data_IF_019034505976
#
_entry.id   IF_019034505976
#
_cell.length_a   1.000
_cell.length_b   1.000
_cell.length_c   1.000
_cell.angle_alpha   90.00
_cell.angle_beta   90.00
_cell.angle_gamma   90.00
#
_symmetry.space_group_name_H-M   'P 1'
#
loop_
_entity.id
_entity.type
_entity.pdbx_description
1 polymer ?
#
# COMPACT_ATOMS: atom_id res chain seq x y z
N UNK A 1 9.44 -7.40 -21.16
CA UNK A 1 9.68 -7.54 -19.85
C UNK A 1 8.82 -8.33 -18.75
N UNK A 2 8.27 -7.83 -18.24
CA UNK A 2 7.27 -8.83 -17.13
C UNK A 2 6.99 -10.30 -17.44
N UNK A 3 6.57 -9.82 -19.02
CA UNK A 3 5.69 -11.51 -19.88
C UNK A 3 6.89 -12.39 -20.10
N UNK A 4 8.17 -11.99 -19.91
CA UNK A 4 9.26 -12.95 -20.29
C UNK A 4 9.54 -13.21 -18.63
N UNK A 5 9.44 -12.37 -17.59
CA UNK A 5 9.85 -13.39 -16.39
C UNK A 5 8.44 -13.94 -15.64
N UNK A 6 7.18 -13.56 -16.27
CA UNK A 6 6.13 -15.18 -15.80
C UNK A 6 6.21 -16.35 -16.67
N UNK A 7 6.94 -16.36 -17.60
CA UNK A 7 7.56 -17.76 -18.10
C UNK A 7 8.66 -18.74 -17.37
N UNK A 8 9.53 -17.55 -15.60
CA UNK A 8 9.47 -18.12 -15.23
C UNK A 8 9.23 -17.99 -13.63
N UNK A 9 8.44 -18.42 -12.63
CA UNK A 9 7.62 -17.99 -11.94
C UNK A 9 8.44 -18.29 -10.83
N UNK A 10 9.76 -19.14 -10.26
CA UNK A 10 10.21 -19.60 -9.45
C UNK A 10 11.05 -18.51 -8.83
N UNK A 11 11.52 -17.00 -10.03
CA UNK A 11 12.20 -16.08 -9.79
C UNK A 11 11.44 -15.05 -8.47
N UNK A 12 10.21 -15.42 -8.70
CA UNK A 12 9.18 -14.33 -7.36
C UNK A 12 9.22 -14.89 -6.21
N UNK A 13 9.48 -16.02 -6.12
CA UNK A 13 8.85 -16.95 -5.26
C UNK A 13 10.06 -16.42 -3.86
N UNK A 14 11.52 -15.83 -4.27
CA UNK A 14 11.97 -15.38 -3.23
C UNK A 14 12.39 -14.02 -2.64
N UNK A 15 11.50 -13.31 -3.66
CA UNK A 15 11.11 -11.59 -3.59
C UNK A 15 10.34 -11.40 -2.57
N UNK A 16 11.01 -10.57 -1.20
CA UNK A 16 10.91 -9.90 -0.41
C UNK A 16 10.32 -9.15 -0.03
N UNK A 17 10.94 -8.20 -0.84
CA UNK A 17 10.74 -6.60 -1.41
C UNK A 17 10.54 -6.11 -2.65
N UNK A 18 9.38 -5.45 -2.58
CA UNK A 18 8.50 -5.20 -3.81
C UNK A 18 8.45 -3.59 -3.97
N UNK A 19 8.89 -3.19 -4.82
CA UNK A 19 8.82 -1.57 -4.96
C UNK A 19 8.01 -1.81 -6.81
N UNK A 20 6.75 -1.08 -6.50
CA UNK A 20 6.28 -1.26 -7.56
C UNK A 20 5.85 0.15 -7.75
N UNK A 21 5.70 1.17 -9.01
CA UNK A 21 5.85 2.01 -9.63
C UNK A 21 5.17 2.37 -10.89
N UNK A 22 4.23 3.14 -11.12
CA UNK A 22 3.15 3.34 -12.55
C UNK A 22 3.04 4.28 -12.85
N UNK A 23 3.81 4.80 -13.81
CA UNK A 23 3.49 6.07 -14.32
C UNK A 23 2.92 6.91 -15.62
N UNK A 24 2.77 5.58 -16.78
CA UNK A 24 2.55 5.66 -17.55
C UNK A 24 1.07 5.43 -17.91
N UNK A 25 0.21 6.07 -18.94
CA UNK A 25 -1.33 5.96 -18.87
C UNK A 25 -1.52 4.15 -19.57
N UNK A 26 -0.22 3.70 -20.36
CA UNK A 26 -0.48 2.45 -20.89
C UNK A 26 -1.31 1.19 -19.48
N UNK A 27 -1.37 1.89 -18.47
CA UNK A 27 -2.61 1.45 -17.45
C UNK A 27 -2.76 -0.02 -17.43
N UNK A 28 -3.95 0.02 -18.57
CA UNK A 28 -4.84 -1.28 -19.01
C UNK A 28 -3.77 -2.53 -19.37
N UNK A 29 -3.03 -2.14 -19.97
CA UNK A 29 -2.69 -3.34 -20.76
C UNK A 29 -1.58 -4.33 -20.18
N UNK A 30 -1.07 -3.99 -18.95
CA UNK A 30 -0.29 -4.52 -18.10
C UNK A 30 -0.62 -4.85 -16.56
N UNK A 31 -2.16 -4.73 -16.07
CA UNK A 31 -2.52 -4.43 -14.89
C UNK A 31 -2.70 -5.92 -14.58
N UNK A 32 -2.80 -6.44 -15.58
CA UNK A 32 -3.37 -8.25 -15.18
C UNK A 32 -1.79 -8.81 -15.00
N UNK A 33 -0.82 -8.54 -15.98
CA UNK A 33 0.67 -9.05 -15.57
C UNK A 33 1.25 -8.67 -14.58
N UNK A 34 0.81 -7.60 -13.96
CA UNK A 34 1.61 -7.42 -12.42
C UNK A 34 0.80 -7.97 -11.24
N UNK A 35 -0.50 -7.75 -11.77
CA UNK A 35 -1.67 -8.50 -10.44
C UNK A 35 -0.79 -10.52 -10.43
N UNK A 36 -0.68 -10.76 -11.65
CA UNK A 36 -0.18 -11.85 -11.53
C UNK A 36 1.62 -12.21 -11.19
N UNK A 37 2.06 -11.51 -11.01
CA UNK A 37 3.55 -11.33 -10.84
C UNK A 37 3.69 -10.79 -9.29
N UNK A 38 2.81 -10.23 -8.76
CA UNK A 38 2.31 -9.86 -7.44
C UNK A 38 1.72 -11.49 -6.43
N UNK A 39 0.79 -11.76 -6.89
CA UNK A 39 0.80 -13.36 -6.46
C UNK A 39 1.55 -14.26 -6.36
N UNK A 40 2.46 -14.32 -7.49
CA UNK A 40 3.74 -15.09 -7.69
C UNK A 40 4.77 -14.96 -6.40
N UNK A 41 4.93 -13.39 -5.69
CA UNK A 41 5.69 -13.28 -4.27
C UNK A 41 5.32 -13.72 -3.46
N UNK A 42 5.27 -15.34 -3.15
CA UNK A 42 4.58 -15.67 -1.99
C UNK A 42 4.99 -15.25 -0.82
N UNK A 43 6.59 -15.00 -0.58
CA UNK A 43 7.27 -14.48 0.66
C UNK A 43 7.37 -12.86 0.57
N UNK A 44 6.67 -12.47 0.13
CA UNK A 44 6.44 -10.76 -0.04
C UNK A 44 6.66 -10.52 1.51
N UNK A 45 7.31 -9.82 1.76
CA UNK A 45 7.46 -9.00 3.56
C UNK A 45 7.01 -7.54 3.35
N UNK A 46 7.67 -6.55 2.49
CA UNK A 46 7.47 -5.33 1.97
C UNK A 46 7.00 -5.29 0.57
N UNK A 47 6.05 -3.98 0.70
CA UNK A 47 5.63 -3.30 -0.51
C UNK A 47 5.73 -2.21 -0.53
N UNK A 48 6.52 -1.29 -1.50
CA UNK A 48 5.82 -0.11 -2.06
C UNK A 48 5.14 0.08 -3.28
N UNK A 49 4.23 1.48 -3.00
CA UNK A 49 3.31 1.18 -3.94
C UNK A 49 3.78 2.96 -4.19
N UNK A 50 3.83 3.39 -5.83
CA UNK A 50 3.81 4.49 -6.02
C UNK A 50 3.05 4.96 -7.40
N UNK A 51 2.79 5.99 -7.02
CA UNK A 51 1.58 6.50 -8.26
C UNK A 51 0.43 5.60 -8.40
N UNK A 52 0.20 4.86 -9.69
CA UNK A 52 -0.55 4.21 -10.61
C UNK A 52 -0.69 2.65 -9.54
N UNK A 53 0.18 2.28 -8.93
CA UNK A 53 0.34 0.95 -8.67
C UNK A 53 -0.70 0.71 -7.50
N UNK A 54 -1.24 1.67 -6.88
CA UNK A 54 -2.18 0.41 -5.71
C UNK A 54 -3.25 0.30 -6.26
N UNK A 55 -4.32 0.90 -7.32
CA UNK A 55 -5.09 -0.27 -7.67
C UNK A 55 -5.56 -1.01 -8.13
N UNK A 56 -3.86 -1.38 -8.37
CA UNK A 56 -3.30 -2.79 -9.43
C UNK A 56 -3.11 -3.62 -8.29
N UNK A 57 -2.32 -3.37 -7.09
CA UNK A 57 -1.99 -3.91 -5.79
C UNK A 57 -3.36 -4.50 -5.56
N UNK A 58 -4.46 -3.19 -4.77
CA UNK A 58 -5.96 -3.41 -4.60
C UNK A 58 -6.66 -4.25 -5.10
N UNK A 59 -6.42 -4.59 -6.72
CA UNK A 59 -7.17 -5.56 -6.83
C UNK A 59 -6.81 -6.56 -7.39
N UNK A 60 -5.07 -7.22 -6.88
CA UNK A 60 -5.19 -8.01 -6.54
C UNK A 60 -4.86 -9.04 -5.37
N UNK A 61 -5.17 -7.98 -4.19
CA UNK A 61 -5.58 -8.17 -3.08
C UNK A 61 -7.02 -8.36 -3.00
N UNK A 62 -7.70 -7.86 -3.47
CA UNK A 62 -9.05 -8.31 -3.17
C UNK A 62 -10.01 -9.46 -4.02
N UNK A 63 -8.80 -10.20 -5.26
CA UNK A 63 -9.12 -11.02 -6.05
C UNK A 63 -9.02 -12.42 -5.02
N UNK A 64 -10.38 -13.38 -5.90
CA UNK A 64 -10.52 -14.12 -5.38
C UNK A 64 -9.61 -15.47 -4.48
N UNK A 65 -8.58 -15.63 -5.70
CA UNK A 65 -7.41 -16.39 -5.68
C UNK A 65 -6.00 -16.10 -4.54
N UNK A 66 -6.30 -14.68 -4.49
CA UNK A 66 -5.20 -13.90 -3.55
C UNK A 66 -5.22 -15.17 -2.14
N UNK A 67 -4.24 -15.89 -2.04
CA UNK A 67 -4.07 -16.42 -0.86
C UNK A 67 -2.87 -16.99 -0.21
N UNK A 68 -1.68 -16.05 -0.67
CA UNK A 68 -0.93 -16.29 -0.64
C UNK A 68 0.65 -15.10 0.62
N UNK A 69 0.51 -13.80 -0.03
CA UNK A 69 1.18 -12.53 0.28
C UNK A 69 0.48 -11.93 1.56
N UNK A 70 -0.38 -12.48 2.00
CA UNK A 70 -1.53 -11.68 3.22
C UNK A 70 -1.08 -11.95 4.19
N UNK A 71 -0.13 -13.49 4.47
CA UNK A 71 0.23 -14.24 5.04
C UNK A 71 1.52 -13.45 5.67
N UNK A 72 2.20 -12.79 5.10
CA UNK A 72 4.14 -12.84 5.01
C UNK A 72 4.19 -11.21 5.17
N UNK A 73 3.16 -10.65 4.59
CA UNK A 73 3.57 -9.04 4.22
C UNK A 73 2.96 -8.10 5.52
N UNK A 74 4.16 -7.77 6.39
CA UNK A 74 4.10 -7.09 7.16
C UNK A 74 4.22 -5.54 6.92
N UNK A 75 4.64 -5.40 6.02
CA UNK A 75 5.20 -3.74 5.55
C UNK A 75 4.69 -3.20 4.51
N UNK A 76 4.20 -2.33 4.64
CA UNK A 76 3.34 -1.27 3.08
C UNK A 76 3.91 -0.07 3.23
N UNK A 77 4.55 0.94 2.38
CA UNK A 77 5.00 1.67 1.99
C UNK A 77 3.99 2.73 0.84
N UNK A 78 3.06 3.36 0.76
CA UNK A 78 1.75 4.32 0.10
C UNK A 78 3.13 5.43 -0.16
N UNK A 79 3.49 5.92 -1.01
CA UNK A 79 4.24 7.46 -1.44
C UNK A 79 3.47 7.70 -2.55
N UNK A 80 3.20 8.96 -2.69
CA UNK A 80 2.96 9.77 -3.88
C UNK A 80 1.38 9.09 -4.29
N UNK A 81 0.65 8.77 -3.16
CA UNK A 81 -0.72 8.10 -3.65
C UNK A 81 -1.52 9.42 -3.21
N UNK A 82 -2.77 9.46 -4.02
CA UNK A 82 -4.13 10.08 -4.17
C UNK A 82 -5.28 9.45 -3.03
N UNK A 83 -5.33 9.63 -1.91
CA UNK A 83 -6.07 9.10 -1.04
C UNK A 83 -7.34 9.49 -1.18
N UNK A 84 -7.98 10.85 -2.31
CA UNK A 84 -9.07 11.59 -2.02
C UNK A 84 -9.59 10.46 -2.86
N UNK A 85 -8.79 10.12 -3.74
CA UNK A 85 -9.75 9.45 -4.94
C UNK A 85 -10.06 7.48 -4.80
N UNK A 86 -9.64 7.36 -4.09
CA UNK A 86 -9.32 5.61 -3.52
C UNK A 86 -10.36 5.51 -2.43
N UNK A 87 -11.18 4.11 -3.34
CA UNK A 87 -11.96 3.50 -2.00
C UNK A 87 -11.72 2.14 -2.00
N UNK A 88 -12.30 1.70 -0.69
CA UNK A 88 -12.66 0.13 -0.53
C UNK A 88 -10.58 -0.13 0.41
N UNK A 89 -10.37 0.73 0.94
CA UNK A 89 -8.83 0.59 1.65
C UNK A 89 -9.60 0.03 2.45
N UNK A 90 -10.71 0.04 4.03
CA UNK A 90 -10.74 -0.64 5.02
C UNK A 90 -11.01 -2.14 4.71
N UNK A 91 -11.13 -2.25 3.73
CA UNK A 91 -10.82 -4.12 3.28
C UNK A 91 -9.65 -4.50 3.17
N UNK A 92 -9.17 -3.92 2.68
CA UNK A 92 -7.65 -4.08 2.15
C UNK A 92 -6.86 -4.08 3.16
N UNK A 93 -7.03 -3.53 4.58
CA UNK A 93 -6.65 -3.38 5.66
C UNK A 93 -7.21 -5.13 6.62
N UNK A 94 -8.52 -5.42 6.72
CA UNK A 94 -8.50 -6.47 7.07
C UNK A 94 -8.57 -7.59 6.12
N UNK A 95 -8.03 -8.04 5.28
CA UNK A 95 -6.99 -8.99 5.12
C UNK A 95 -5.96 -9.25 4.97
N UNK A 96 -5.27 -8.26 5.31
CA UNK A 96 -3.41 -8.21 5.98
C UNK A 96 -3.44 -8.30 7.20
N UNK A 97 -2.92 -9.80 7.35
CA UNK A 97 -3.17 -10.30 8.80
C UNK A 97 -2.41 -9.85 9.74
N UNK A 98 -1.32 -10.42 9.54
CA UNK A 98 0.14 -10.01 9.62
C UNK A 98 0.63 -8.41 9.82
N UNK A 99 0.21 -7.38 8.76
CA UNK A 99 0.53 -6.12 8.76
C UNK A 99 0.69 -5.60 10.06
N UNK A 100 2.10 -5.26 10.30
CA UNK A 100 3.08 -5.00 11.52
C UNK A 100 2.94 -2.91 10.96
N UNK A 101 3.53 -2.68 10.12
CA UNK A 101 3.80 -1.35 9.69
C UNK A 101 3.18 -1.04 8.85
N UNK A 102 2.60 0.79 8.43
CA UNK A 102 2.36 1.53 7.43
C UNK A 102 3.61 2.70 7.46
N UNK A 103 3.83 2.95 6.33
CA UNK A 103 4.62 4.40 5.94
C UNK A 103 3.54 5.02 5.12
N UNK A 104 3.51 6.27 5.42
CA UNK A 104 2.73 6.77 4.15
C UNK A 104 3.28 8.19 4.44
N UNK A 105 3.90 8.45 2.48
CA UNK A 105 5.15 9.45 2.24
C UNK A 105 4.52 10.28 0.84
N UNK A 106 4.74 11.59 1.00
CA UNK A 106 4.16 12.82 -0.35
C UNK A 106 2.58 12.00 -0.34
N UNK A 107 1.71 11.56 0.26
CA UNK A 107 0.50 11.46 0.03
C UNK A 107 -0.34 12.63 -0.03
N UNK A 108 -1.39 12.70 -0.63
CA UNK A 108 -2.49 13.43 -0.74
C UNK A 108 -3.57 12.76 0.38
N UNK A 109 -4.04 12.93 1.34
CA UNK A 109 -4.75 12.18 2.39
C UNK A 109 -6.16 12.72 2.21
N UNK A 110 -7.94 12.11 2.71
CA UNK A 110 -8.75 12.54 2.07
C UNK A 110 -9.30 11.94 3.59
N UNK A 111 -10.24 12.62 4.11
CA UNK A 111 -11.05 12.83 5.33
C UNK A 111 -11.81 10.78 5.16
N UNK A 112 -12.46 10.97 4.11
CA UNK A 112 -13.01 9.50 3.85
C UNK A 112 -11.78 8.06 4.14
N UNK A 113 -10.34 8.71 3.85
CA UNK A 113 -9.10 7.85 3.94
C UNK A 113 -9.28 7.67 5.73
N UNK A 114 -9.06 8.92 5.83
CA UNK A 114 -8.84 9.05 7.80
C UNK A 114 -9.67 8.08 8.43
N UNK A 115 -11.41 8.27 8.04
CA UNK A 115 -12.21 8.31 8.78
C UNK A 115 -11.96 6.12 8.56
N UNK A 116 -11.28 5.93 7.69
CA UNK A 116 -11.83 4.35 7.42
C UNK A 116 -10.19 3.89 8.14
N UNK A 117 -9.36 4.70 8.34
CA UNK A 117 -8.18 4.24 8.66
C UNK A 117 -8.61 4.21 10.65
N UNK A 118 -8.79 5.22 11.31
CA UNK A 118 -8.87 5.17 12.44
C UNK A 118 -9.60 4.25 12.86
N UNK A 119 -10.66 4.32 12.19
CA UNK A 119 -12.11 2.99 12.73
C UNK A 119 -11.56 1.87 12.26
N UNK A 120 -9.92 1.36 12.35
CA UNK A 120 -9.93 -0.45 12.04
C UNK A 120 -9.65 -0.25 13.50
N UNK A 121 -10.44 -1.75 14.09
CA UNK A 121 -9.91 -2.24 14.73
C UNK A 121 -8.69 -3.20 15.05
N UNK A 122 -7.90 -3.13 14.25
CA UNK A 122 -7.04 -3.92 13.92
C UNK A 122 -5.26 -3.00 14.33
N UNK A 123 -4.85 -3.22 15.33
CA UNK A 123 -3.29 -2.23 15.36
C UNK A 123 -2.58 -2.73 14.31
N UNK A 124 -2.04 -2.17 13.01
CA UNK A 124 -0.79 -1.55 12.51
C UNK A 124 -0.41 -0.78 13.24
N UNK A 125 0.83 0.05 12.76
CA UNK A 125 1.83 0.85 13.22
C UNK A 125 2.10 1.06 12.18
N UNK A 126 1.58 3.13 12.20
CA UNK A 126 2.46 4.34 11.52
C UNK A 126 3.24 4.50 11.88
N UNK A 127 4.43 4.23 11.15
CA UNK A 127 5.80 4.45 11.29
C UNK A 127 6.45 5.31 11.04
N UNK A 128 6.03 6.06 9.72
CA UNK A 128 6.35 7.02 9.28
C UNK A 128 4.91 7.96 8.59
N UNK A 129 5.26 9.32 8.51
CA UNK A 129 4.27 10.12 7.48
C UNK A 129 4.96 11.21 7.31
N UNK A 130 5.24 11.56 6.52
CA UNK A 130 6.09 12.82 4.91
C UNK A 130 4.51 13.40 4.50
N UNK A 131 4.04 14.32 4.77
CA UNK A 131 3.26 15.21 4.14
C UNK A 131 3.45 16.53 3.24
N UNK A 132 2.70 16.65 2.04
CA UNK A 132 2.60 17.80 1.69
C UNK A 132 1.94 18.97 2.32
N UNK A 133 1.91 20.38 2.78
CA UNK A 133 1.79 21.21 3.35
C UNK A 133 0.02 21.73 2.72
N UNK A 134 -0.57 21.02 1.71
CA UNK A 134 -1.72 20.52 1.08
C UNK A 134 -2.45 19.86 1.57
N UNK A 135 -2.41 19.24 2.71
CA UNK A 135 -2.59 18.41 3.83
C UNK A 135 -3.84 19.28 4.80
N UNK A 136 -5.28 18.96 4.64
CA UNK A 136 -5.75 19.58 5.98
C UNK A 136 -5.12 19.31 7.40
N UNK A 137 -5.20 20.40 8.20
CA UNK A 137 -4.42 20.23 9.11
C UNK A 137 -5.08 18.99 10.44
N UNK A 138 -7.10 18.99 10.21
CA UNK A 138 -7.23 18.08 10.58
C UNK A 138 -7.02 17.16 10.74
N UNK A 139 -7.06 16.43 9.16
CA UNK A 139 -6.47 15.07 9.08
C UNK A 139 -5.76 14.68 9.96
N UNK A 140 -4.28 15.54 9.55
CA UNK A 140 -2.97 15.49 10.47
C UNK A 140 -2.95 14.75 11.68
N UNK A 141 -3.80 15.99 12.14
CA UNK A 141 -4.35 15.90 14.22
C UNK A 141 -4.99 14.16 14.29
N UNK A 142 -5.87 13.81 13.51
CA UNK A 142 -6.86 12.77 13.31
C UNK A 142 -5.69 11.31 13.31
N UNK A 143 -4.69 11.76 12.52
CA UNK A 143 -3.78 10.34 12.18
C UNK A 143 -2.69 10.25 13.50
N UNK A 144 -2.22 11.79 13.54
CA UNK A 144 -1.10 11.66 15.15
C UNK A 144 -1.91 11.04 16.29
N UNK A 145 -3.18 11.59 16.65
CA UNK A 145 -3.87 11.53 17.73
C UNK A 145 -3.80 9.76 18.17
N UNK A 146 -4.46 9.08 16.59
CA UNK A 146 -4.45 7.68 16.70
C UNK A 146 -3.67 6.55 16.71
N UNK A 147 -2.25 7.24 16.08
CA UNK A 147 -1.48 6.44 15.68
C UNK A 147 0.44 7.10 16.37
N UNK A 148 -0.07 8.39 17.14
CA UNK A 148 1.33 9.19 17.25
C UNK A 148 2.37 7.95 18.04
N UNK A 149 2.01 7.57 19.19
CA UNK A 149 2.96 6.72 19.85
C UNK A 149 3.87 5.51 19.17
N UNK A 150 3.10 5.20 17.91
CA UNK A 150 4.53 4.38 17.09
C UNK A 150 4.34 5.31 15.97
N UNK A 151 4.65 6.26 15.94
CA UNK A 151 5.54 7.13 14.90
C UNK A 151 7.38 7.11 15.32
N UNK A 152 8.29 6.56 14.06
CA UNK A 152 9.26 6.58 14.41
C UNK A 152 9.81 7.80 13.19
N UNK A 153 9.31 8.42 12.36
CA UNK A 153 9.51 9.84 11.36
C UNK A 153 8.40 10.23 10.69
N UNK A 154 8.39 11.56 10.85
CA UNK A 154 7.72 12.71 10.96
C UNK A 154 8.13 13.93 10.30
N UNK A 155 7.48 14.06 8.95
CA UNK A 155 7.78 15.51 8.29
C UNK A 155 6.84 16.23 7.17
N UNK A 156 6.85 17.19 7.20
CA UNK A 156 6.60 18.14 6.20
C UNK A 156 7.32 18.37 5.05
N UNK A 157 6.76 18.55 3.64
CA UNK A 157 7.70 18.76 2.31
C UNK A 157 6.62 20.09 2.60
N UNK A 158 7.02 21.20 2.10
CA UNK A 158 7.00 22.57 1.91
C UNK A 158 6.98 22.73 -0.04
#
# INVERSE_FOLDING_TARGET
>A
MIELMLHNPGFFHNIRNLKLSCTDASFSHTKNRTSQMINLCQNLKKISLTYNSFPIYQSSLLSKDYNHSSNTLNTIIFSSLNFKVMTNLGKLFKQLNVLESVHIIDCILGTDFIQQIINLNRPFKLKSIFLYSNNELQIVESLLQKYGDYLENFGFRF
#
